data_IF_177054276735
#
_entry.id   IF_177054276735
#
_cell.length_a   1.000
_cell.length_b   1.000
_cell.length_c   1.000
_cell.angle_alpha   90.00
_cell.angle_beta   90.00
_cell.angle_gamma   90.00
#
_symmetry.space_group_name_H-M   'P 1'
#
loop_
_entity.id
_entity.type
_entity.pdbx_description
1 polymer ?
#
# COMPACT_ATOMS: atom_id res chain seq x y z
N UNK A 1 58.51 21.83 -34.75
CA UNK A 1 59.92 22.54 -34.95
C UNK A 1 60.14 22.91 -33.42
N UNK A 2 61.49 21.74 -32.77
CA UNK A 2 61.71 21.85 -31.44
C UNK A 2 62.37 23.04 -30.78
N UNK A 3 62.82 22.93 -29.84
CA UNK A 3 64.06 23.57 -28.92
C UNK A 3 64.22 23.51 -27.64
N UNK A 4 65.63 22.61 -27.69
CA UNK A 4 66.31 23.65 -27.15
C UNK A 4 66.62 24.50 -26.03
N UNK A 5 66.21 23.38 -24.67
CA UNK A 5 66.74 24.35 -23.59
C UNK A 5 67.81 23.56 -22.99
N UNK A 6 69.02 23.58 -22.89
CA UNK A 6 69.98 23.60 -22.46
C UNK A 6 70.24 22.51 -20.96
N UNK A 7 71.01 21.65 -21.50
CA UNK A 7 72.47 20.74 -21.01
C UNK A 7 72.82 21.87 -19.53
N UNK A 8 73.20 21.15 -18.98
CA UNK A 8 74.40 21.04 -18.08
C UNK A 8 75.33 20.13 -17.60
N UNK A 9 76.51 20.06 -18.06
CA UNK A 9 77.50 19.04 -18.57
C UNK A 9 78.33 18.95 -17.14
N UNK A 10 78.96 17.25 -16.77
CA UNK A 10 79.76 17.23 -16.26
C UNK A 10 79.94 15.30 -15.62
N UNK A 11 80.85 15.12 -16.01
CA UNK A 11 81.02 13.52 -15.72
C UNK A 11 82.49 13.44 -14.70
N UNK A 12 82.84 12.68 -14.37
CA UNK A 12 82.51 11.41 -14.26
C UNK A 12 83.13 10.67 -12.36
N UNK A 13 82.84 9.37 -13.38
CA UNK A 13 84.02 7.96 -12.39
C UNK A 13 82.69 7.48 -11.23
N UNK A 14 82.21 5.76 -11.45
CA UNK A 14 82.70 5.13 -10.68
C UNK A 14 81.89 4.60 -9.07
N UNK A 15 80.98 3.90 -8.64
CA UNK A 15 81.11 3.09 -7.79
C UNK A 15 80.39 2.00 -8.02
N UNK A 16 80.13 0.60 -7.74
CA UNK A 16 78.96 -0.12 -8.12
C UNK A 16 77.78 -0.75 -6.71
N UNK A 17 76.90 -1.38 -7.07
CA UNK A 17 75.87 -2.14 -6.48
C UNK A 17 75.59 -1.75 -5.51
N UNK A 18 74.58 -1.01 -4.72
CA UNK A 18 73.69 -1.44 -3.33
C UNK A 18 72.37 -1.97 -3.76
N UNK A 19 72.35 -2.95 -3.22
CA UNK A 19 71.15 -3.86 -3.68
C UNK A 19 70.06 -3.21 -3.09
N UNK A 20 68.69 -2.95 -4.52
CA UNK A 20 67.96 -2.39 -3.85
C UNK A 20 66.72 -3.42 -2.84
N UNK A 21 66.91 -2.98 -1.71
CA UNK A 21 65.21 -3.49 -0.87
C UNK A 21 64.17 -3.48 -1.68
N UNK A 22 63.78 -5.06 -1.57
CA UNK A 22 62.53 -5.08 -2.07
C UNK A 22 61.42 -4.12 -1.33
N UNK A 23 61.14 -3.31 -1.43
CA UNK A 23 60.00 -2.23 -1.14
C UNK A 23 59.03 -3.06 -1.46
N UNK A 24 58.41 -3.66 -0.01
CA UNK A 24 57.12 -4.28 -0.14
C UNK A 24 56.18 -3.55 -0.74
N UNK A 25 55.76 -3.40 -2.20
CA UNK A 25 54.76 -3.04 -2.32
C UNK A 25 53.42 -3.49 -1.64
N UNK A 26 53.46 -3.36 -0.85
CA UNK A 26 51.79 -3.15 -0.34
C UNK A 26 50.62 -3.07 -1.89
N UNK A 27 50.42 -4.21 -2.21
CA UNK A 27 49.55 -4.65 -3.54
C UNK A 27 48.15 -4.07 -2.88
N UNK A 28 47.92 -2.98 -2.77
CA UNK A 28 46.63 -2.23 -2.28
C UNK A 28 45.59 -3.05 -3.99
N UNK A 29 45.12 -3.97 -3.40
CA UNK A 29 43.80 -4.88 -4.25
C UNK A 29 43.52 -3.63 -5.61
N UNK A 30 44.11 -3.76 -6.76
CA UNK A 30 43.22 -3.01 -8.26
C UNK A 30 41.81 -3.78 -8.39
N UNK A 31 40.74 -3.00 -8.56
CA UNK A 31 39.52 -3.37 -8.86
C UNK A 31 38.49 -3.60 -7.76
N UNK A 32 37.60 -2.65 -7.18
CA UNK A 32 36.59 -3.63 -6.22
C UNK A 32 35.65 -4.37 -6.96
N UNK A 33 35.27 -5.28 -7.31
CA UNK A 33 34.08 -5.90 -8.24
C UNK A 33 32.85 -5.56 -7.34
N UNK A 34 32.49 -4.75 -8.33
CA UNK A 34 31.24 -4.44 -7.56
C UNK A 34 30.11 -4.98 -7.95
N UNK A 35 29.43 -5.72 -6.86
CA UNK A 35 28.20 -6.73 -7.51
C UNK A 35 27.01 -5.97 -6.91
N UNK A 36 26.38 -5.63 -7.96
CA UNK A 36 24.81 -4.64 -8.43
C UNK A 36 23.73 -5.58 -8.01
N UNK A 37 23.06 -5.44 -7.04
CA UNK A 37 21.85 -5.90 -6.99
C UNK A 37 20.74 -5.34 -6.64
N UNK A 38 20.01 -5.24 -7.55
CA UNK A 38 18.48 -4.71 -7.87
C UNK A 38 17.19 -5.59 -7.49
N UNK A 39 16.34 -5.02 -6.67
CA UNK A 39 14.66 -5.70 -7.07
C UNK A 39 14.00 -4.38 -7.29
N UNK A 40 12.76 -4.51 -8.16
CA UNK A 40 12.46 -3.49 -8.51
C UNK A 40 10.94 -4.71 -8.57
N UNK A 41 9.98 -3.74 -7.29
CA UNK A 41 8.56 -3.80 -7.39
C UNK A 41 7.50 -3.34 -8.07
N UNK A 42 6.66 -4.15 -8.24
CA UNK A 42 5.77 -3.37 -9.10
C UNK A 42 4.28 -3.11 -8.44
N UNK A 43 3.06 -2.22 -8.01
CA UNK A 43 2.11 -2.83 -7.65
C UNK A 43 1.28 -2.03 -8.97
N UNK A 44 0.00 -2.24 -8.91
CA UNK A 44 -1.33 -1.84 -9.86
C UNK A 44 -2.54 -2.18 -9.02
N UNK A 45 -3.63 -1.13 -9.43
CA UNK A 45 -4.55 -1.70 -8.70
C UNK A 45 -6.00 -0.71 -9.22
N UNK A 46 -6.93 -1.06 -9.24
CA UNK A 46 -7.97 -0.35 -10.37
C UNK A 46 -9.20 0.19 -9.00
N UNK A 47 -9.67 0.71 -9.52
CA UNK A 47 -10.90 0.87 -8.38
C UNK A 47 -12.18 1.72 -9.63
N UNK A 48 -13.81 1.07 -8.46
CA UNK A 48 -14.53 1.77 -9.44
C UNK A 48 -15.13 2.80 -9.02
N UNK A 49 -16.28 3.73 -9.76
CA UNK A 49 -16.63 4.64 -9.15
C UNK A 49 -17.62 4.46 -7.69
N UNK A 50 -17.56 5.24 -6.82
CA UNK A 50 -18.23 4.87 -5.65
C UNK A 50 -19.75 4.93 -6.22
N UNK A 51 -20.24 4.17 -5.33
CA UNK A 51 -21.95 3.70 -5.14
C UNK A 51 -22.39 4.49 -3.69
N UNK A 52 -23.85 4.98 -3.69
CA UNK A 52 -24.16 5.64 -2.34
C UNK A 52 -25.05 4.47 -1.43
N UNK A 53 -24.70 4.01 -0.77
CA UNK A 53 -26.23 3.08 0.01
C UNK A 53 -26.34 4.10 1.05
N UNK A 54 -27.78 3.90 1.13
CA UNK A 54 -28.26 4.47 1.86
C UNK A 54 -28.25 3.94 3.69
N UNK A 55 -27.64 4.54 4.71
CA UNK A 55 -27.35 4.16 5.79
C UNK A 55 -28.40 3.15 6.36
N UNK A 56 -27.96 2.56 7.55
CA UNK A 56 -28.53 1.36 8.02
C UNK A 56 -27.99 1.06 9.07
N UNK A 57 -28.60 0.03 9.54
CA UNK A 57 -28.24 -1.00 10.90
C UNK A 57 -27.33 -2.16 10.50
N UNK A 58 -27.52 -2.45 8.98
CA UNK A 58 -27.12 -3.50 8.40
C UNK A 58 -25.64 -3.08 7.65
N UNK A 59 -25.69 -1.98 6.77
CA UNK A 59 -25.14 -1.25 6.17
C UNK A 59 -23.50 -2.12 5.88
N UNK A 60 -23.05 -2.13 7.42
CA UNK A 60 -21.81 -3.02 7.13
C UNK A 60 -22.13 -3.99 6.92
N UNK A 61 -22.93 -5.28 7.58
CA UNK A 61 -22.73 -6.55 7.38
C UNK A 61 -23.29 -7.35 6.36
N UNK A 62 -23.56 -5.71 5.64
CA UNK A 62 -23.95 -6.42 3.97
C UNK A 62 -22.59 -6.59 3.20
N UNK A 63 -21.87 -5.76 3.47
CA UNK A 63 -20.81 -5.79 2.62
C UNK A 63 -19.91 -6.97 2.36
N UNK A 64 -19.41 -7.96 2.68
CA UNK A 64 -19.25 -9.21 2.78
C UNK A 64 -20.13 -9.84 1.29
N UNK A 65 -21.51 -9.46 1.50
CA UNK A 65 -22.15 -10.20 0.36
C UNK A 65 -22.06 -9.60 -1.23
N UNK A 66 -21.35 -8.60 -1.70
CA UNK A 66 -21.06 -7.95 -2.40
C UNK A 66 -19.56 -9.07 -3.23
N UNK A 67 -19.19 -9.62 -2.61
CA UNK A 67 -17.84 -10.44 -2.88
C UNK A 67 -18.75 -11.91 -3.26
N UNK A 68 -19.59 -12.52 -3.16
CA UNK A 68 -20.43 -13.50 -3.52
C UNK A 68 -20.09 -13.78 -4.83
N UNK A 69 -20.15 -14.98 -5.52
CA UNK A 69 -19.74 -15.48 -7.05
C UNK A 69 -18.48 -14.51 -7.66
N UNK A 70 -17.65 -13.83 -6.75
CA UNK A 70 -16.82 -13.60 -6.58
C UNK A 70 -15.30 -13.88 -6.01
N UNK A 71 -15.33 -14.50 -4.73
CA UNK A 71 -14.57 -14.78 -3.81
C UNK A 71 -14.12 -16.39 -4.03
N UNK A 72 -12.70 -16.06 -4.19
CA UNK A 72 -11.91 -17.18 -4.09
C UNK A 72 -11.24 -17.77 -2.85
N UNK A 73 -11.39 -17.36 -1.77
CA UNK A 73 -10.65 -17.45 -0.48
C UNK A 73 -11.99 -17.22 0.73
N UNK A 74 -11.66 -17.30 1.92
CA UNK A 74 -12.51 -16.58 2.99
C UNK A 74 -13.01 -15.19 2.59
N UNK A 75 -13.39 -14.11 3.03
CA UNK A 75 -14.25 -13.27 3.29
C UNK A 75 -13.11 -12.46 4.45
N UNK A 76 -12.51 -11.75 4.30
CA UNK A 76 -11.92 -10.80 5.68
C UNK A 76 -12.37 -9.40 5.92
N UNK A 77 -13.15 -8.86 6.97
CA UNK A 77 -13.49 -7.50 7.42
C UNK A 77 -12.84 -6.90 8.17
N UNK A 78 -11.37 -5.54 7.23
CA UNK A 78 -10.82 -4.87 7.74
C UNK A 78 -11.54 -3.36 8.35
N UNK A 79 -11.69 -3.43 9.83
CA UNK A 79 -11.76 -1.93 10.55
C UNK A 79 -11.03 -0.89 9.96
N UNK A 80 -12.21 0.22 10.46
CA UNK A 80 -10.99 1.60 9.91
C UNK A 80 -9.78 1.19 11.49
N UNK A 81 -8.64 1.87 11.01
CA UNK A 81 -7.61 2.11 12.23
C UNK A 81 -7.86 2.68 13.23
N UNK A 82 -7.77 2.85 14.43
CA UNK A 82 -7.72 3.78 15.50
C UNK A 82 -6.37 5.13 15.16
N UNK A 83 -6.38 6.04 15.90
CA UNK A 83 -6.10 7.54 16.08
C UNK A 83 -4.37 6.57 16.03
N UNK A 84 -4.17 5.95 17.09
CA UNK A 84 -2.64 5.32 17.34
C UNK A 84 -2.22 4.94 16.11
N UNK A 85 -2.81 4.74 15.28
CA UNK A 85 -2.26 4.16 13.69
C UNK A 85 -2.47 4.94 12.86
N UNK A 86 -2.51 6.23 12.91
CA UNK A 86 -2.87 7.22 12.06
C UNK A 86 -1.13 7.77 11.03
N UNK A 87 -0.09 7.21 11.60
CA UNK A 87 0.72 7.35 11.17
C UNK A 87 1.34 5.76 9.72
N UNK A 88 1.01 4.82 10.32
CA UNK A 88 1.15 3.51 10.31
C UNK A 88 1.51 3.46 8.32
N UNK A 89 1.95 3.16 7.78
CA UNK A 89 2.11 3.44 6.61
C UNK A 89 2.97 1.41 6.07
N UNK A 90 2.79 0.74 4.87
CA UNK A 90 3.34 -0.11 4.45
C UNK A 90 5.51 0.36 4.13
N UNK A 91 5.89 1.51 3.95
CA UNK A 91 6.55 2.00 3.50
C UNK A 91 7.70 1.79 4.61
N UNK A 92 9.16 0.92 4.22
CA UNK A 92 10.37 0.64 4.87
C UNK A 92 11.26 1.88 4.92
N UNK A 93 11.16 2.56 4.52
CA UNK A 93 12.09 3.88 4.40
C UNK A 93 11.95 4.53 5.56
N UNK A 94 10.29 4.42 6.25
CA UNK A 94 10.22 5.01 7.70
C UNK A 94 10.02 3.78 9.03
N UNK A 95 11.12 3.06 9.27
CA UNK A 95 11.17 1.74 9.96
C UNK A 95 10.14 1.49 11.57
N UNK A 96 9.65 3.34 11.98
CA UNK A 96 8.83 3.60 13.42
C UNK A 96 7.42 3.02 12.35
N UNK A 97 7.09 3.84 11.36
CA UNK A 97 6.14 3.99 10.73
C UNK A 97 5.56 2.33 10.45
N UNK A 98 6.71 1.61 9.12
CA UNK A 98 6.72 0.16 9.04
C UNK A 98 5.98 -0.45 10.15
N UNK A 99 7.04 -0.52 11.23
CA UNK A 99 6.51 -1.05 12.41
C UNK A 99 4.96 -0.85 12.84
N UNK A 100 4.28 0.26 13.07
CA UNK A 100 2.98 0.39 13.23
C UNK A 100 2.04 -0.46 12.38
N UNK A 101 2.98 -0.13 11.38
CA UNK A 101 1.76 -0.86 10.28
C UNK A 101 1.89 -2.35 10.25
N UNK A 102 3.01 -3.20 10.59
CA UNK A 102 2.99 -4.54 11.05
C UNK A 102 2.00 -4.75 12.43
N UNK A 103 2.25 -3.67 13.44
CA UNK A 103 1.16 -3.81 14.41
C UNK A 103 0.27 -3.81 14.45
N UNK A 104 -0.93 -3.21 13.20
CA UNK A 104 -1.72 -2.91 13.12
C UNK A 104 -2.27 -3.91 12.41
N UNK A 105 -1.51 -4.89 11.31
CA UNK A 105 -2.40 -5.61 10.83
C UNK A 105 -1.74 -7.17 10.95
N UNK A 106 -0.47 -7.58 11.74
CA UNK A 106 -0.31 -8.61 11.83
C UNK A 106 -1.63 -9.97 12.05
N UNK A 107 -2.65 -9.41 12.84
CA UNK A 107 -3.39 -10.50 13.13
C UNK A 107 -4.08 -10.62 11.83
N UNK A 108 -4.45 -9.92 10.84
CA UNK A 108 -5.48 -10.34 9.71
C UNK A 108 -4.28 -11.61 8.82
N UNK A 109 -5.06 -12.16 7.82
CA UNK A 109 -4.90 -13.42 6.74
C UNK A 109 -3.74 -12.67 6.06
N UNK A 110 -2.45 -13.49 5.27
CA UNK A 110 -1.55 -13.53 4.20
C UNK A 110 -2.48 -12.63 3.10
N UNK A 111 -3.55 -13.33 2.84
CA UNK A 111 -4.20 -12.48 1.80
C UNK A 111 -4.20 -11.19 1.47
N UNK A 112 -5.03 -10.76 3.14
CA UNK A 112 -5.63 -9.38 3.68
C UNK A 112 -4.36 -8.70 3.98
N UNK A 113 -3.32 -8.98 4.41
CA UNK A 113 -2.29 -8.28 4.57
C UNK A 113 -1.27 -7.76 3.47
N UNK A 114 -1.49 -8.81 2.57
CA UNK A 114 -0.86 -8.57 1.15
C UNK A 114 -1.50 -7.53 0.14
N UNK A 115 -3.06 -7.57 0.57
CA UNK A 115 -3.74 -6.87 -0.40
C UNK A 115 -3.66 -5.36 0.27
N UNK A 116 -3.73 -5.31 1.56
CA UNK A 116 -3.50 -4.05 2.03
C UNK A 116 -2.32 -3.14 1.98
N UNK A 117 -0.98 -4.28 1.78
CA UNK A 117 0.42 -3.67 1.32
C UNK A 117 0.43 -3.37 -0.29
N UNK A 118 -0.31 -3.52 -1.08
CA UNK A 118 -0.50 -3.54 -2.38
C UNK A 118 -1.44 -2.48 -2.59
N UNK A 119 -2.41 -2.55 -1.64
CA UNK A 119 -3.40 -1.28 -1.91
C UNK A 119 -3.32 -0.07 -1.27
N UNK A 120 -2.72 -0.05 -0.11
CA UNK A 120 -2.42 1.14 0.50
C UNK A 120 -0.79 1.41 -0.21
N UNK A 121 -0.12 1.09 -0.88
CA UNK A 121 1.14 1.79 -1.22
C UNK A 121 1.06 2.31 -2.69
N UNK A 122 -0.27 1.87 -3.15
CA UNK A 122 -0.50 3.09 -4.43
C UNK A 122 -2.02 3.68 -3.75
N UNK A 123 -2.24 4.11 -2.62
CA UNK A 123 -3.12 4.75 -2.35
C UNK A 123 -4.81 4.76 -2.90
N UNK A 124 -4.66 3.54 -2.98
CA UNK A 124 -5.98 2.70 -3.32
C UNK A 124 -7.73 2.24 -2.03
N UNK A 125 -6.77 1.79 -1.27
CA UNK A 125 -7.78 2.08 0.15
C UNK A 125 -6.88 3.30 1.65
N UNK A 126 -7.55 3.59 2.51
CA UNK A 126 -6.98 4.14 3.29
C UNK A 126 -7.61 3.80 4.63
N UNK A 127 -6.90 3.21 5.39
CA UNK A 127 -7.82 2.71 6.97
C UNK A 127 -8.04 3.43 7.39
N UNK A 128 -7.52 5.05 7.81
CA UNK A 128 -8.11 5.93 8.87
C UNK A 128 -9.68 6.05 8.20
N UNK A 129 -10.27 6.10 7.03
CA UNK A 129 -11.60 6.45 6.72
C UNK A 129 -12.22 4.64 6.00
N UNK A 130 -11.79 3.98 5.58
CA UNK A 130 -12.58 2.93 4.66
C UNK A 130 -12.53 1.49 5.89
N UNK A 131 -13.68 0.84 5.96
CA UNK A 131 -13.93 -0.47 6.16
C UNK A 131 -13.80 -0.98 4.66
N UNK A 132 -12.70 -1.93 4.95
CA UNK A 132 -12.19 -2.83 3.66
C UNK A 132 -12.68 -4.31 3.89
N UNK A 133 -13.35 -4.42 2.67
CA UNK A 133 -14.06 -6.25 2.82
C UNK A 133 -12.89 -7.05 1.99
N UNK A 134 -12.05 -7.78 2.27
CA UNK A 134 -10.94 -8.14 1.18
C UNK A 134 -11.12 -10.00 1.08
N UNK A 135 -10.53 -10.07 -0.19
CA UNK A 135 -10.83 -11.72 -0.37
C UNK A 135 -9.48 -11.71 -1.21
N UNK A 136 -8.91 -12.87 -2.06
CA UNK A 136 -8.50 -13.80 -2.98
C UNK A 136 -9.51 -14.03 -4.40
N UNK A 137 -9.54 -12.81 -5.25
CA UNK A 137 -9.79 -12.83 -6.29
C UNK A 137 -10.07 -13.50 -7.79
N UNK A 138 -8.65 -13.94 -7.76
CA UNK A 138 -7.95 -14.70 -8.37
C UNK A 138 -6.58 -14.79 -8.63
N UNK A 139 -6.00 -15.93 -8.97
CA UNK A 139 -4.91 -16.18 -8.75
C UNK A 139 -5.07 -17.49 -7.77
N UNK A 140 -3.17 -17.85 -7.47
CA UNK A 140 -2.75 -18.63 -6.40
C UNK A 140 -2.74 -18.24 -5.44
N UNK A 141 -2.12 -19.19 -3.59
CA UNK A 141 -1.27 -19.06 -3.13
C UNK A 141 0.20 -19.57 -2.90
N UNK A 142 1.24 -19.06 -2.14
CA UNK A 142 2.23 -20.01 -2.04
C UNK A 142 2.17 -20.45 -0.79
N UNK A 143 3.23 -21.65 -0.69
CA UNK A 143 2.72 -23.01 0.98
C UNK A 143 2.77 -21.95 2.00
N UNK A 144 2.87 -20.80 2.52
CA UNK A 144 2.69 -19.57 3.64
C UNK A 144 1.34 -18.89 3.54
N UNK A 145 0.79 -19.37 2.07
CA UNK A 145 -0.54 -18.46 2.17
C UNK A 145 -0.41 -17.02 1.58
N UNK A 146 0.53 -16.82 0.91
CA UNK A 146 0.87 -15.61 0.51
C UNK A 146 0.14 -15.79 -1.61
N UNK A 147 -0.79 -14.65 -1.37
CA UNK A 147 -0.72 -14.57 -2.98
C UNK A 147 0.18 -14.16 -3.86
N UNK A 148 0.55 -15.27 -5.20
CA UNK A 148 1.43 -15.06 -6.05
C UNK A 148 1.23 -14.08 -7.00
N UNK A 149 2.28 -13.41 -7.37
CA UNK A 149 2.49 -12.19 -7.80
C UNK A 149 1.73 -11.70 -9.03
N UNK A 150 1.13 -12.82 -9.21
CA UNK A 150 0.03 -12.05 -11.02
C UNK A 150 -1.29 -12.98 -10.06
N UNK A 151 -1.39 -13.03 -8.96
CA UNK A 151 -3.04 -13.13 -7.71
C UNK A 151 -3.49 -11.65 -7.74
N UNK A 152 -4.97 -12.05 -7.97
CA UNK A 152 -5.85 -10.43 -7.99
C UNK A 152 -6.24 -10.59 -6.72
N UNK A 153 -6.29 -9.94 -5.79
CA UNK A 153 -6.86 -9.28 -4.34
C UNK A 153 -7.40 -7.89 -4.49
N UNK A 154 -8.22 -7.76 -3.52
CA UNK A 154 -9.26 -6.87 -3.49
C UNK A 154 -10.72 -7.42 -3.13
N UNK A 155 -11.91 -6.66 -3.30
CA UNK A 155 -13.55 -6.32 -2.59
C UNK A 155 -13.66 -5.30 -2.76
N UNK A 156 -14.48 -4.81 -1.52
CA UNK A 156 -15.12 -3.51 -1.62
C UNK A 156 -14.55 -2.59 -0.49
N UNK A 157 -14.11 -1.60 -0.09
CA UNK A 157 -13.80 -0.09 0.11
C UNK A 157 -15.40 0.87 0.82
N UNK A 158 -15.18 0.88 1.89
CA UNK A 158 -16.81 1.82 2.04
C UNK A 158 -16.00 2.96 3.30
N UNK A 159 -16.76 4.03 2.99
CA UNK A 159 -16.19 4.55 4.27
C UNK A 159 -17.83 5.99 4.37
N UNK A 160 -17.82 6.42 4.74
CA UNK A 160 -19.10 7.28 5.67
C UNK A 160 -19.29 8.70 4.94
N UNK A 161 -19.68 9.24 4.26
CA UNK A 161 -20.28 10.72 3.94
C UNK A 161 -20.10 11.28 5.05
N UNK A 162 -19.35 12.49 5.23
CA UNK A 162 -19.91 13.38 6.55
C UNK A 162 -20.73 14.51 6.12
N UNK A 163 -21.30 14.52 5.21
CA UNK A 163 -22.25 15.46 4.72
C UNK A 163 -23.80 14.71 4.72
N UNK A 164 -23.79 13.69 4.22
CA UNK A 164 -25.42 13.08 4.40
C UNK A 164 -25.49 11.69 5.80
N UNK A 165 -24.41 11.67 6.01
CA UNK A 165 -24.53 9.90 6.83
C UNK A 165 -24.45 8.74 6.24
N UNK A 166 -24.70 8.94 4.72
CA UNK A 166 -24.69 7.73 3.30
C UNK A 166 -23.37 7.10 3.53
N UNK A 167 -23.40 5.68 3.56
CA UNK A 167 -22.18 5.01 3.39
C UNK A 167 -21.78 5.14 1.84
N UNK A 168 -20.53 5.45 1.39
CA UNK A 168 -20.13 5.67 -0.21
C UNK A 168 -19.08 4.02 -0.52
N UNK A 169 -19.40 2.86 -0.80
CA UNK A 169 -18.59 1.94 -1.19
C UNK A 169 -17.95 1.91 -2.92
N UNK A 170 -16.75 1.23 -2.94
CA UNK A 170 -16.30 0.87 -3.92
C UNK A 170 -16.00 0.10 -4.37
N UNK A 171 -15.53 -1.06 -5.33
CA UNK A 171 -15.06 -1.75 -5.68
C UNK A 171 -13.60 -1.35 -5.83
N UNK A 172 -12.45 -2.51 -5.54
CA UNK A 172 -11.14 -2.12 -5.56
C UNK A 172 -10.51 -3.34 -5.45
N UNK A 173 -9.42 -3.38 -6.52
CA UNK A 173 -8.70 -4.67 -7.14
C UNK A 173 -7.07 -4.20 -7.21
N UNK A 174 -6.52 -4.71 -6.67
CA UNK A 174 -5.38 -4.74 -6.65
C UNK A 174 -4.06 -6.12 -6.86
N UNK A 175 -2.97 -6.23 -7.57
CA UNK A 175 -1.97 -7.04 -8.05
C UNK A 175 -0.91 -6.56 -7.63
N UNK A 176 0.43 -7.03 -7.55
CA UNK A 176 2.00 -6.39 -7.88
C UNK A 176 2.52 -7.15 -7.00
N UNK A 177 4.10 -7.02 -7.57
CA UNK A 177 5.08 -7.94 -6.70
C UNK A 177 6.13 -8.01 -7.91
N UNK A 178 6.67 -8.98 -7.91
CA UNK A 178 7.75 -9.40 -8.96
C UNK A 178 7.29 -10.02 -10.17
N UNK A 179 7.34 -9.28 -11.26
CA UNK A 179 7.11 -9.99 -12.73
C UNK A 179 5.57 -9.82 -12.83
N UNK A 180 5.30 -8.75 -13.12
CA UNK A 180 3.52 -9.05 -13.19
C UNK A 180 3.54 -9.51 -15.02
N UNK A 181 2.23 -10.55 -15.20
CA UNK A 181 2.20 -10.55 -16.45
C UNK A 181 1.12 -9.98 -17.32
N UNK A 182 0.93 -9.82 -18.30
CA UNK A 182 0.07 -8.74 -18.95
C UNK A 182 -1.30 -9.59 -19.31
N UNK A 183 -1.89 -10.34 -18.79
CA UNK A 183 -3.01 -10.75 -18.49
C UNK A 183 -3.81 -10.49 -17.54
N UNK A 184 -3.39 -10.08 -15.88
CA UNK A 184 -3.68 -9.78 -15.04
C UNK A 184 -4.73 -8.50 -14.81
N UNK A 185 -4.03 -7.30 -15.92
CA UNK A 185 -5.11 -6.25 -15.94
C UNK A 185 -6.30 -6.14 -16.69
N UNK A 186 -6.63 -7.31 -17.21
CA UNK A 186 -7.36 -7.74 -18.21
C UNK A 186 -8.37 -8.50 -17.13
N UNK A 187 -8.12 -9.34 -16.51
CA UNK A 187 -8.50 -10.13 -15.49
C UNK A 187 -9.17 -8.87 -14.58
N UNK A 188 -8.22 -8.16 -13.99
CA UNK A 188 -9.03 -6.98 -12.84
C UNK A 188 -9.72 -6.24 -13.20
N UNK A 189 -9.73 -5.65 -14.50
CA UNK A 189 -11.22 -4.93 -14.54
C UNK A 189 -12.28 -5.40 -15.52
N UNK A 190 -12.41 -6.91 -15.32
CA UNK A 190 -13.32 -8.03 -15.57
C UNK A 190 -14.06 -8.06 -14.10
N UNK A 191 -12.71 -8.44 -13.39
CA UNK A 191 -13.12 -8.56 -11.36
C UNK A 191 -13.79 -7.54 -11.17
N UNK A 192 -13.51 -6.19 -11.27
CA UNK A 192 -13.90 -5.13 -10.77
C UNK A 192 -15.63 -4.62 -11.22
N UNK A 193 -14.96 -4.96 -12.56
CA UNK A 193 -17.02 -4.76 -13.28
C UNK A 193 -18.26 -5.70 -12.63
N UNK A 194 -17.33 -7.05 -11.98
CA UNK A 194 -18.30 -7.72 -11.62
C UNK A 194 -18.57 -7.09 -10.06
N UNK A 195 -17.73 -6.84 -9.50
CA UNK A 195 -17.58 -5.94 -7.85
C UNK A 195 -18.50 -5.30 -7.96
N UNK A 196 -18.69 -3.88 -9.02
CA UNK A 196 -19.34 -2.61 -9.09
C UNK A 196 -20.65 -2.92 -9.37
N UNK A 197 -21.04 -4.19 -10.36
CA UNK A 197 -22.47 -4.49 -10.17
C UNK A 197 -23.24 -5.35 -9.40
N UNK A 198 -22.13 -6.23 -8.95
CA UNK A 198 -23.01 -6.54 -6.70
C UNK A 198 -22.87 -5.48 -6.09
N UNK A 199 -22.61 -4.30 -6.25
CA UNK A 199 -22.45 -3.35 -5.57
C UNK A 199 -24.09 -2.50 -5.69
N UNK A 200 -23.78 -2.35 -7.07
CA UNK A 200 -25.27 -1.75 -7.87
C UNK A 200 -26.27 -1.80 -7.68
N UNK A 201 -26.09 -3.90 -7.63
CA UNK A 201 -27.51 -4.82 -7.18
C UNK A 201 -28.12 -4.63 -5.78
N UNK A 202 -27.38 -3.65 -4.79
CA UNK A 202 -27.74 -3.91 -3.36
C UNK A 202 -29.09 -3.23 -3.68
N UNK A 203 -29.66 -4.09 -2.80
CA UNK A 203 -31.51 -3.00 -2.88
C UNK A 203 -31.54 -1.31 -1.78
N UNK A 204 -29.86 -1.13 -1.29
CA UNK A 204 -30.12 0.29 -0.48
C UNK A 204 -28.89 1.35 -1.31
N UNK A 205 -28.85 0.91 -2.71
CA UNK A 205 -28.14 1.40 -3.94
C UNK A 205 -28.62 2.81 -4.16
N UNK A 206 -28.61 3.92 -4.00
CA UNK A 206 -29.10 5.38 -4.36
C UNK A 206 -28.56 5.78 -5.93
N UNK A 207 -27.53 5.05 -6.07
CA UNK A 207 -26.74 5.36 -7.62
C UNK A 207 -25.34 5.39 -7.65
N UNK A 208 -24.62 5.69 -8.55
CA UNK A 208 -23.64 6.21 -8.56
C UNK A 208 -23.02 8.14 -8.19
N UNK A 209 -21.93 7.80 -7.26
CA UNK A 209 -21.32 8.73 -7.10
C UNK A 209 -19.89 8.89 -7.34
N UNK A 210 -19.48 10.32 -7.78
CA UNK A 210 -17.95 10.67 -6.98
C UNK A 210 -17.30 9.94 -6.28
N UNK A 211 -16.66 9.08 -5.91
CA UNK A 211 -15.47 8.42 -4.74
C UNK A 211 -14.62 9.81 -4.06
N UNK A 212 -15.32 10.95 -3.81
CA UNK A 212 -14.22 11.84 -2.96
C UNK A 212 -14.17 11.47 -1.19
N UNK A 213 -12.64 10.85 -1.66
CA UNK A 213 -12.38 11.00 -0.02
C UNK A 213 -12.69 11.18 0.70
N UNK A 214 -12.50 11.85 2.43
CA UNK A 214 -13.23 12.72 2.98
C UNK A 214 -11.66 13.46 3.26
N UNK A 215 -11.43 14.91 2.43
CA UNK A 215 -10.49 15.65 2.57
C UNK A 215 -10.86 16.19 4.01
N UNK A 216 -9.41 16.29 4.89
CA UNK A 216 -9.42 17.03 6.42
C UNK A 216 -9.73 18.57 5.99
N UNK A 217 -11.80 19.15 5.91
CA UNK A 217 -12.05 20.34 5.90
C UNK A 217 -11.87 21.06 7.19
N UNK A 218 -11.37 22.31 7.40
CA UNK A 218 -11.15 23.18 8.53
C UNK A 218 -12.42 22.86 9.67
N UNK A 219 -12.44 22.98 10.95
CA UNK A 219 -13.11 22.67 11.96
C UNK A 219 -12.84 22.13 12.94
N UNK A 220 -13.95 21.63 13.98
CA UNK A 220 -13.65 21.04 15.29
C UNK A 220 -15.14 19.99 14.95
N UNK A 221 -14.53 18.61 14.80
CA UNK A 221 -15.40 17.61 14.20
C UNK A 221 -15.92 16.62 15.72
N UNK A 222 -16.40 15.26 15.85
CA UNK A 222 -16.73 14.83 16.98
C UNK A 222 -15.28 13.87 17.36
N UNK A 223 -15.13 13.33 18.71
CA UNK A 223 -13.87 12.77 18.51
C UNK A 223 -13.89 11.45 19.40
N UNK A 224 -14.92 10.80 19.62
CA UNK A 224 -15.97 9.64 20.25
C UNK A 224 -17.04 9.28 19.63
N UNK A 225 -17.12 7.99 19.35
CA UNK A 225 -18.30 7.08 19.15
C UNK A 225 -18.97 6.95 20.06
N UNK A 226 -20.68 7.40 20.07
CA UNK A 226 -21.08 7.25 21.41
C UNK A 226 -21.65 5.82 21.60
N UNK A 227 -21.66 5.00 20.06
CA UNK A 227 -21.96 3.61 20.26
C UNK A 227 -20.88 2.37 20.10
N UNK A 228 -19.73 2.73 19.56
CA UNK A 228 -19.14 2.27 19.90
C UNK A 228 -17.69 2.05 20.38
N UNK A 229 -17.69 3.64 20.64
CA UNK A 229 -16.47 3.90 21.43
C UNK A 229 -15.07 4.07 20.75
N UNK A 230 -15.06 4.28 19.43
CA UNK A 230 -14.36 4.65 18.66
C UNK A 230 -13.80 5.65 18.51
N UNK A 231 -12.26 6.35 18.77
CA UNK A 231 -11.72 7.42 18.91
C UNK A 231 -11.68 7.81 17.12
N UNK A 232 -12.22 8.82 16.92
CA UNK A 232 -11.92 9.57 15.04
C UNK A 232 -10.57 10.31 15.40
N UNK A 233 -9.48 9.93 14.62
CA UNK A 233 -8.23 10.62 14.93
C UNK A 233 -8.30 11.81 14.07
N UNK A 234 -9.51 11.47 12.78
CA UNK A 234 -10.06 13.15 12.22
C UNK A 234 -10.87 13.71 13.13
N UNK A 235 -10.27 14.98 13.59
CA UNK A 235 -10.77 15.87 14.19
C UNK A 235 -11.75 16.65 13.73
N UNK A 236 -12.55 16.67 13.07
CA UNK A 236 -13.46 16.62 11.81
C UNK A 236 -14.46 16.08 11.56
N UNK A 237 -14.77 14.88 11.45
CA UNK A 237 -15.28 13.41 10.97
C UNK A 237 -16.77 13.69 11.71
N UNK A 238 -17.94 13.90 11.28
CA UNK A 238 -19.58 13.89 12.08
C UNK A 238 -19.80 12.79 12.56
N UNK A 239 -19.34 11.74 11.34
CA UNK A 239 -19.95 10.11 11.68
C UNK A 239 -18.72 9.44 11.79
N UNK A 240 -18.81 8.16 12.76
CA UNK A 240 -18.21 7.36 13.03
C UNK A 240 -17.80 6.47 11.94
N UNK A 241 -16.38 6.33 11.53
CA UNK A 241 -16.04 5.65 9.82
C UNK A 241 -16.31 3.78 10.76
N UNK A 242 -15.84 3.63 11.64
CA UNK A 242 -16.23 2.06 11.84
C UNK A 242 -18.04 1.92 12.10
N UNK A 243 -18.78 2.63 12.52
CA UNK A 243 -20.40 2.42 12.60
C UNK A 243 -20.91 3.08 11.68
N UNK A 244 -20.74 3.82 11.33
CA UNK A 244 -21.45 4.84 10.87
C UNK A 244 -22.82 6.08 11.94
N UNK A 245 -22.53 5.94 13.14
CA UNK A 245 -23.38 6.83 14.11
C UNK A 245 -22.42 8.13 14.45
N UNK A 246 -22.92 8.95 14.30
CA UNK A 246 -22.97 10.27 14.68
C UNK A 246 -21.92 10.19 16.09
N UNK A 247 -20.57 11.07 15.46
CA UNK A 247 -19.34 11.26 16.56
C UNK A 247 -19.92 11.71 17.58
N UNK A 248 -19.47 12.17 19.00
CA UNK A 248 -20.03 13.36 19.79
C UNK A 248 -19.10 14.25 20.04
N UNK A 249 -19.46 15.21 19.81
CA UNK A 249 -18.60 16.96 19.47
C UNK A 249 -17.85 17.30 21.10
N UNK A 250 -16.81 17.18 20.74
CA UNK A 250 -15.74 18.18 22.02
C UNK A 250 -16.03 19.31 22.25
#
# INVERSE_FOLDING_TARGET
MPLEFLKRKGSPEAAPAAAATPSSSVVLPEEVVAQDHQLKLYYAGKSSEGVRLKAGPAALAELPSMLVGLARSEIEIVEPLPIEFSQATPTIVSPSEAMQWLNAHHVHSPITRHALVVLESIDAVDLAFDTFVCTLLDGEVDTSGYPEYNAIVGGVAAHWDEATGDMICRAVVGWGGKGVRGDTDRLGAKILGGLLSNILASQHALGLTKSERPVPAAGRGGLVCAHCGFASGHERAFYCPKCGMRLLRG
#
